data_IF_580784900794
#
_entry.id   IF_580784900794
#
_cell.length_a   1.000
_cell.length_b   1.000
_cell.length_c   1.000
_cell.angle_alpha   90.00
_cell.angle_beta   90.00
_cell.angle_gamma   90.00
#
_symmetry.space_group_name_H-M   'P 1'
#
loop_
_entity.id
_entity.type
_entity.pdbx_description
1 polymer ?
#
# COMPACT_ATOMS: atom_id res chain seq x y z
N UNK A 1 21.71 9.05 18.58
CA UNK A 1 20.27 8.82 19.60
C UNK A 1 19.53 8.26 19.01
N UNK A 2 18.75 7.22 20.11
CA UNK A 2 18.03 6.14 19.84
C UNK A 2 16.79 7.26 18.93
N UNK A 3 16.28 6.48 17.55
CA UNK A 3 15.12 6.85 17.17
C UNK A 3 15.18 8.08 15.74
N UNK A 4 16.72 7.77 15.05
CA UNK A 4 17.53 8.79 14.65
C UNK A 4 18.31 7.95 13.73
N UNK A 5 17.87 6.75 13.18
CA UNK A 5 18.84 5.85 12.00
C UNK A 5 18.09 6.18 10.99
N UNK A 6 19.39 6.54 10.26
CA UNK A 6 18.99 7.11 9.02
C UNK A 6 19.69 6.25 7.84
N UNK A 7 19.36 4.88 7.85
CA UNK A 7 19.87 3.38 6.95
C UNK A 7 19.36 4.21 5.69
N UNK A 8 20.34 3.87 4.68
CA UNK A 8 19.95 3.71 3.07
C UNK A 8 20.33 2.20 2.94
N UNK A 9 19.84 1.46 1.79
CA UNK A 9 19.89 0.86 1.30
C UNK A 9 19.58 0.62 -0.51
N UNK A 10 21.07 0.81 -1.12
CA UNK A 10 20.25 1.78 -2.53
C UNK A 10 21.48 0.71 -3.51
N UNK A 11 20.86 0.96 -4.60
CA UNK A 11 21.23 -0.15 -6.04
C UNK A 11 22.09 -1.46 -5.23
N UNK A 12 21.29 -2.11 -4.39
CA UNK A 12 21.77 -3.49 -3.96
C UNK A 12 21.37 -4.57 -4.75
N UNK A 13 21.82 -5.94 -4.66
CA UNK A 13 21.67 -7.15 -5.17
C UNK A 13 21.38 -8.18 -3.66
N UNK A 14 20.09 -8.64 -3.43
CA UNK A 14 19.86 -9.65 -2.53
C UNK A 14 19.20 -10.19 -2.60
N UNK A 15 20.20 -11.52 -2.75
CA UNK A 15 20.59 -12.71 -3.23
C UNK A 15 19.51 -13.88 -1.56
N UNK A 16 18.05 -14.09 -2.46
CA UNK A 16 17.59 -15.16 -1.25
C UNK A 16 17.75 -14.61 0.17
N UNK A 17 18.25 -13.33 0.21
CA UNK A 17 17.83 -12.87 1.83
C UNK A 17 17.17 -11.85 1.64
N UNK A 18 16.72 -11.76 2.71
CA UNK A 18 15.57 -10.26 3.66
C UNK A 18 16.65 -9.29 4.37
N UNK A 19 15.18 -8.26 4.45
CA UNK A 19 15.48 -7.65 5.43
C UNK A 19 14.52 -7.14 6.58
N UNK A 20 15.21 -7.13 8.04
CA UNK A 20 14.36 -6.77 9.14
C UNK A 20 14.20 -5.50 9.71
N UNK A 21 13.93 -4.76 9.30
CA UNK A 21 13.76 -3.63 9.63
C UNK A 21 12.91 -3.06 11.45
N UNK A 22 13.44 -3.35 12.46
CA UNK A 22 12.88 -3.40 13.80
C UNK A 22 12.46 -1.47 14.08
N UNK A 23 11.46 -1.06 14.60
CA UNK A 23 10.35 0.45 14.57
C UNK A 23 10.92 1.24 13.65
N UNK A 24 11.55 1.33 12.25
CA UNK A 24 11.88 1.90 11.35
C UNK A 24 11.59 3.22 11.44
N UNK A 25 12.56 4.15 11.50
CA UNK A 25 12.82 5.80 11.36
C UNK A 25 13.91 5.86 10.26
N UNK A 26 13.43 6.73 9.28
CA UNK A 26 14.47 7.28 8.07
C UNK A 26 14.85 6.40 7.57
N UNK A 27 14.08 5.66 7.01
CA UNK A 27 14.54 3.83 6.67
C UNK A 27 14.15 4.38 4.69
N UNK A 28 15.34 3.84 4.00
CA UNK A 28 14.77 4.38 2.82
C UNK A 28 15.90 3.11 1.95
N UNK A 29 15.17 2.41 0.93
CA UNK A 29 15.66 1.21 0.40
C UNK A 29 15.09 1.31 -1.43
N UNK A 30 16.09 1.48 -2.11
CA UNK A 30 15.46 1.78 -3.05
C UNK A 30 16.27 1.46 -4.22
N UNK A 31 15.88 1.16 -6.00
CA UNK A 31 16.67 0.29 -7.09
C UNK A 31 17.26 -0.53 -6.76
N UNK A 32 16.98 -1.00 -5.63
CA UNK A 32 17.63 -2.90 -5.36
C UNK A 32 16.92 -3.76 -6.29
N UNK A 33 17.50 -4.77 -6.53
CA UNK A 33 16.75 -6.20 -6.78
C UNK A 33 17.18 -7.18 -5.66
N UNK A 34 15.47 -7.61 -5.46
CA UNK A 34 15.81 -8.89 -4.44
C UNK A 34 14.66 -9.89 -5.17
N UNK A 35 16.04 -11.30 -5.55
CA UNK A 35 16.18 -12.47 -6.00
C UNK A 35 15.69 -13.29 -4.85
N UNK A 36 14.66 -14.44 -5.47
CA UNK A 36 14.40 -15.71 -5.23
C UNK A 36 13.65 -16.09 -3.62
N UNK A 37 12.36 -15.08 -3.57
CA UNK A 37 11.51 -14.62 -2.89
C UNK A 37 12.14 -13.98 -1.43
N UNK A 38 12.89 -13.20 -1.78
CA UNK A 38 13.35 -12.09 -1.17
C UNK A 38 12.60 -11.23 -0.29
N UNK A 39 12.49 -10.72 0.86
CA UNK A 39 11.43 -10.12 1.14
C UNK A 39 12.04 -8.83 2.19
N UNK A 40 11.56 -7.41 2.45
CA UNK A 40 11.31 -6.57 3.60
C UNK A 40 10.49 -7.32 4.66
N UNK A 41 10.58 -6.88 5.80
CA UNK A 41 9.83 -6.64 6.96
C UNK A 41 9.78 -5.55 8.05
N UNK A 42 9.07 -4.81 8.10
CA UNK A 42 8.64 -3.54 9.23
C UNK A 42 8.34 -4.71 10.63
N UNK A 43 9.04 -4.45 11.17
CA UNK A 43 8.91 -4.84 12.80
C UNK A 43 8.65 -3.84 13.82
N UNK A 44 7.03 -4.06 14.40
CA UNK A 44 6.72 -3.40 15.57
C UNK A 44 7.48 -4.22 17.44
N UNK A 45 8.24 -3.14 17.54
CA UNK A 45 8.60 -3.59 18.76
C UNK A 45 7.89 -2.50 19.66
N UNK A 46 7.89 -1.16 19.25
CA UNK A 46 7.42 -0.51 19.96
C UNK A 46 5.95 0.34 19.16
N UNK A 47 5.97 0.02 18.04
CA UNK A 47 4.89 0.41 17.32
C UNK A 47 5.52 1.42 16.26
N UNK A 48 6.57 2.11 16.12
CA UNK A 48 6.87 3.28 15.50
C UNK A 48 7.80 2.80 13.50
N UNK A 49 6.74 3.36 12.85
CA UNK A 49 7.52 3.52 11.19
C UNK A 49 6.83 4.78 10.89
N UNK A 50 8.36 5.86 10.88
CA UNK A 50 8.60 7.05 10.49
C UNK A 50 9.35 7.53 9.13
N UNK A 51 9.07 7.57 8.09
CA UNK A 51 10.03 8.55 6.83
C UNK A 51 10.37 7.49 6.20
N UNK A 52 9.61 6.18 5.79
CA UNK A 52 10.23 5.11 5.79
C UNK A 52 9.79 5.24 4.15
N UNK A 53 11.05 4.68 3.16
CA UNK A 53 10.95 5.02 1.26
C UNK A 53 11.39 3.37 1.22
N UNK A 54 10.35 2.62 0.60
CA UNK A 54 10.80 0.81 -0.11
C UNK A 54 9.90 1.38 -1.33
N UNK A 55 10.92 1.60 -2.61
CA UNK A 55 10.61 2.46 -3.54
C UNK A 55 11.21 1.79 -4.45
N UNK A 56 10.95 1.91 -5.89
CA UNK A 56 11.52 1.44 -7.09
C UNK A 56 12.53 0.37 -7.36
N UNK A 57 11.98 -0.42 -6.61
CA UNK A 57 12.76 -1.92 -6.18
C UNK A 57 12.28 -3.03 -7.39
N UNK A 58 13.19 -3.94 -7.54
CA UNK A 58 12.97 -5.62 -8.33
C UNK A 58 12.18 -6.21 -7.21
N UNK A 59 11.12 -6.81 -7.39
CA UNK A 59 11.01 -8.25 -6.56
C UNK A 59 11.03 -9.38 -7.74
N UNK A 60 11.77 -10.71 -7.47
CA UNK A 60 11.76 -12.00 -8.46
C UNK A 60 11.96 -12.65 -7.01
N UNK A 61 10.67 -13.21 -7.51
CA UNK A 61 10.27 -14.68 -6.03
C UNK A 61 9.57 -15.96 -7.52
N UNK A 62 8.93 -17.24 -6.66
CA UNK A 62 8.87 -18.62 -7.05
C UNK A 62 7.75 -18.57 -7.51
N UNK A 63 6.37 -17.82 -6.89
CA UNK A 63 5.26 -17.73 -6.93
C UNK A 63 4.59 -18.99 -5.51
N UNK A 64 5.50 -18.46 -4.53
CA UNK A 64 5.03 -19.40 -3.64
C UNK A 64 4.27 -18.30 -2.13
N UNK A 65 3.38 -17.53 -3.29
CA UNK A 65 2.78 -16.10 -1.70
C UNK A 65 3.58 -15.36 -1.13
N UNK A 66 5.18 -15.12 -0.95
CA UNK A 66 5.69 -14.18 -0.41
C UNK A 66 5.27 -12.69 -0.76
N UNK A 67 4.89 -11.87 0.04
CA UNK A 67 4.75 -10.33 0.15
C UNK A 67 6.51 -9.92 -0.53
N UNK A 68 6.34 -8.89 -0.91
CA UNK A 68 7.39 -8.33 -0.89
C UNK A 68 7.84 -7.63 0.37
N UNK A 69 6.92 -6.89 1.06
CA UNK A 69 6.52 -5.94 2.28
C UNK A 69 5.95 -6.91 3.30
N UNK A 70 6.49 -7.13 4.62
CA UNK A 70 5.70 -8.21 5.42
C UNK A 70 5.60 -6.99 6.77
N UNK A 71 4.62 -7.07 7.62
CA UNK A 71 4.19 -6.51 8.53
C UNK A 71 4.84 -7.44 9.91
N UNK A 72 5.83 -7.46 10.57
CA UNK A 72 5.81 -8.41 11.90
C UNK A 72 5.32 -7.34 13.21
N UNK A 73 4.08 -8.27 13.70
CA UNK A 73 3.33 -7.03 14.78
C UNK A 73 3.13 -8.07 15.89
N UNK A 74 4.10 -9.54 15.99
CA UNK A 74 3.87 -10.23 17.32
C UNK A 74 4.07 -9.61 18.55
N UNK A 75 4.79 -8.09 19.08
CA UNK A 75 4.82 -7.89 19.63
C UNK A 75 3.75 -6.45 19.94
N UNK A 76 3.10 -6.18 19.05
CA UNK A 76 2.36 -5.13 19.28
C UNK A 76 2.00 -4.50 17.61
N UNK A 77 0.85 -3.65 17.37
CA UNK A 77 0.72 -2.81 16.48
C UNK A 77 1.19 -1.99 16.31
N UNK A 78 1.55 -1.25 15.20
CA UNK A 78 1.86 -0.09 14.96
C UNK A 78 1.14 0.94 14.97
N UNK A 79 1.60 1.81 16.13
CA UNK A 79 0.91 3.01 16.49
C UNK A 79 0.99 4.28 15.71
N UNK A 80 2.38 4.62 15.71
CA UNK A 80 2.91 5.40 15.12
C UNK A 80 3.39 5.51 13.10
N UNK A 81 2.83 5.65 12.60
CA UNK A 81 2.89 6.06 10.96
C UNK A 81 3.04 7.02 10.23
N UNK A 82 3.69 7.78 10.04
CA UNK A 82 4.04 8.78 9.59
C UNK A 82 4.75 8.70 8.26
N UNK A 83 4.11 8.94 7.14
CA UNK A 83 5.46 9.26 6.07
C UNK A 83 5.69 7.98 5.38
N UNK A 84 5.15 6.78 5.41
CA UNK A 84 5.33 5.39 5.13
C UNK A 84 5.23 5.23 3.55
N UNK A 85 6.44 4.99 2.71
CA UNK A 85 5.74 4.72 1.32
C UNK A 85 6.54 3.33 0.74
N UNK A 86 5.05 2.89 0.49
CA UNK A 86 6.22 1.70 -0.48
C UNK A 86 5.21 1.93 -1.06
N UNK A 87 5.77 2.07 -2.67
CA UNK A 87 5.37 2.02 -4.05
C UNK A 87 6.15 1.86 -4.95
N UNK A 88 5.59 1.98 -6.82
CA UNK A 88 6.73 1.64 -7.46
C UNK A 88 7.39 0.86 -7.33
N UNK A 89 7.44 0.02 -6.70
CA UNK A 89 8.22 -1.67 -7.11
C UNK A 89 7.78 -2.27 -7.70
N UNK A 90 8.12 -3.42 -8.78
CA UNK A 90 7.67 -3.93 -9.62
C UNK A 90 8.29 -5.63 -9.25
N UNK A 91 7.12 -6.34 -9.50
CA UNK A 91 6.94 -7.38 -8.58
C UNK A 91 6.92 -8.68 -9.81
N UNK A 92 7.57 -9.33 -9.64
CA UNK A 92 7.57 -10.68 -10.72
C UNK A 92 7.54 -12.04 -9.60
N UNK A 93 6.08 -13.06 -9.39
CA UNK A 93 6.33 -14.22 -8.47
C UNK A 93 6.41 -14.03 -7.30
N UNK A 94 5.57 -12.83 -7.09
CA UNK A 94 5.46 -12.58 -5.54
C UNK A 94 4.52 -11.70 -5.37
N UNK A 95 3.93 -11.77 -4.16
CA UNK A 95 2.73 -10.59 -3.49
C UNK A 95 2.73 -9.07 -3.58
N UNK A 96 2.42 -8.66 -4.61
CA UNK A 96 2.63 -7.08 -4.70
C UNK A 96 1.89 -6.58 -2.89
N UNK A 97 2.57 -5.76 -2.37
CA UNK A 97 2.31 -4.57 -1.01
C UNK A 97 2.70 -3.52 -1.55
N UNK A 98 1.41 -2.24 -1.07
CA UNK A 98 2.15 -1.29 -0.98
C UNK A 98 1.32 -0.12 -0.10
N UNK A 99 1.75 1.14 -0.43
CA UNK A 99 0.79 2.31 0.89
C UNK A 99 -0.10 2.94 -0.03
N UNK A 100 0.37 2.99 -1.93
CA UNK A 100 -0.74 3.81 -2.59
C UNK A 100 -1.06 2.11 -3.48
N UNK A 101 -2.50 2.76 -3.91
CA UNK A 101 -2.97 1.64 -4.21
C UNK A 101 -3.75 2.28 -5.60
N UNK A 102 -4.07 1.56 -6.52
CA UNK A 102 -5.17 2.05 -7.90
C UNK A 102 -5.84 0.76 -8.32
N UNK A 103 -7.16 0.98 -8.47
CA UNK A 103 -8.18 -0.43 -8.85
C UNK A 103 -9.23 0.57 -9.19
N UNK A 104 -10.13 -0.18 -10.36
CA UNK A 104 -11.46 0.02 -10.76
C UNK A 104 -12.48 -0.61 -10.56
N UNK A 105 -13.65 -0.51 -10.29
CA UNK A 105 -15.01 -1.29 -10.56
C UNK A 105 -16.01 -0.56 -11.36
N UNK A 106 -16.59 -1.72 -12.03
CA UNK A 106 -18.18 -1.49 -12.47
C UNK A 106 -18.69 -1.74 -11.89
N UNK A 107 -20.13 -1.29 -11.60
CA UNK A 107 -21.30 -1.45 -11.48
C UNK A 107 -22.45 -0.21 -11.15
N UNK A 108 -23.27 -0.05 -10.65
CA UNK A 108 -24.48 0.59 -11.00
C UNK A 108 -25.35 0.75 -9.67
N UNK A 109 -24.87 2.20 -9.14
CA UNK A 109 -25.41 2.93 -8.02
C UNK A 109 -24.65 2.90 -6.76
N UNK A 110 -23.98 1.43 -6.28
CA UNK A 110 -22.66 1.23 -5.39
C UNK A 110 -21.76 0.84 -5.87
N UNK A 111 -20.28 1.57 -5.73
CA UNK A 111 -19.14 0.45 -5.76
C UNK A 111 -18.38 0.36 -4.73
N UNK A 112 -17.72 -1.11 -4.35
CA UNK A 112 -17.33 -1.26 -3.49
C UNK A 112 -15.66 -2.10 -3.32
N UNK A 113 -15.06 -1.19 -3.70
CA UNK A 113 -13.61 -1.33 -4.23
C UNK A 113 -12.71 -1.71 -3.07
N UNK A 114 -12.21 -3.16 -3.03
CA UNK A 114 -11.47 -3.79 -1.93
C UNK A 114 -9.54 -3.72 -2.01
N UNK A 115 -9.34 -3.13 -1.41
CA UNK A 115 -7.71 -2.96 -1.34
C UNK A 115 -6.92 -3.45 -0.67
N UNK A 116 -7.66 -4.43 0.19
CA UNK A 116 -6.84 -5.96 1.54
C UNK A 116 -5.85 -6.09 0.85
N UNK A 117 -5.71 -6.48 -0.27
CA UNK A 117 -4.54 -7.32 -0.70
C UNK A 117 -3.34 -6.65 -1.61
N UNK A 118 -3.73 -5.23 -1.43
CA UNK A 118 -2.00 -4.57 -2.05
C UNK A 118 -2.14 -3.82 -0.87
N UNK A 119 -2.88 -2.98 0.25
CA UNK A 119 -2.52 -2.11 1.28
C UNK A 119 -1.90 -2.92 2.54
N UNK A 120 -0.79 -2.19 2.71
CA UNK A 120 0.59 -2.41 3.54
C UNK A 120 -0.08 -2.84 4.91
N UNK A 121 -1.08 -1.46 5.09
CA UNK A 121 -1.67 -1.22 6.88
C UNK A 121 -2.77 -1.94 6.75
N UNK A 122 -3.58 -2.51 7.95
CA UNK A 122 -4.75 -2.53 7.62
C UNK A 122 -5.41 -1.25 8.16
N UNK A 123 -6.55 -1.01 7.36
CA UNK A 123 -7.91 0.14 8.08
C UNK A 123 -6.75 1.26 8.17
N UNK A 124 -5.96 1.92 7.41
CA UNK A 124 -5.18 3.07 7.02
C UNK A 124 -5.39 3.77 5.65
N UNK A 125 -6.28 4.03 5.46
CA UNK A 125 -6.30 4.80 3.87
C UNK A 125 -6.59 6.27 4.88
N UNK A 126 -5.51 7.10 4.29
CA UNK A 126 -5.48 8.60 4.95
C UNK A 126 -6.16 9.42 3.86
N UNK A 127 -6.17 9.25 2.34
CA UNK A 127 -6.61 10.07 0.75
C UNK A 127 -7.30 9.24 0.21
N UNK A 128 -8.44 9.36 -0.44
CA UNK A 128 -9.08 9.12 -1.33
C UNK A 128 -9.04 10.04 -2.83
N UNK A 129 -8.95 9.67 -3.83
CA UNK A 129 -9.11 10.09 -5.02
C UNK A 129 -9.96 9.22 -5.72
N UNK A 130 -11.02 9.91 -6.50
CA UNK A 130 -11.38 9.25 -7.64
C UNK A 130 -11.87 9.83 -8.89
N UNK A 131 -12.37 9.16 -9.78
CA UNK A 131 -12.71 9.66 -11.22
C UNK A 131 -13.78 8.76 -11.31
N UNK A 132 -15.19 9.26 -11.53
CA UNK A 132 -16.20 8.50 -12.08
C UNK A 132 -17.05 8.42 -13.56
N UNK A 133 -17.38 7.46 -14.02
CA UNK A 133 -17.37 7.08 -15.58
C UNK A 133 -18.39 6.88 -16.01
N UNK A 134 -19.89 7.45 -15.91
CA UNK A 134 -20.91 7.01 -16.23
C UNK A 134 -20.79 6.23 -17.58
N UNK A 135 -21.56 5.72 -18.18
CA UNK A 135 -22.16 5.36 -19.56
C UNK A 135 -23.46 5.99 -19.98
N UNK A 136 -23.43 6.17 -21.44
CA UNK A 136 -24.40 7.47 -21.68
C UNK A 136 -24.45 8.81 -21.28
N UNK A 137 -25.44 9.33 -21.19
CA UNK A 137 -25.71 10.80 -21.21
C UNK A 137 -26.19 11.82 -19.48
N UNK A 138 -26.43 10.80 -18.56
CA UNK A 138 -26.83 10.80 -17.60
C UNK A 138 -25.19 11.40 -16.46
N UNK A 139 -25.56 12.18 -15.73
CA UNK A 139 -25.33 12.76 -14.70
C UNK A 139 -25.65 13.22 -13.04
N UNK A 140 -25.39 11.95 -12.68
CA UNK A 140 -25.59 11.35 -11.52
C UNK A 140 -25.12 12.38 -10.53
N UNK A 141 -26.08 12.42 -8.90
CA UNK A 141 -24.87 12.93 -8.03
C UNK A 141 -24.09 11.43 -7.62
N UNK A 142 -23.09 11.86 -7.25
CA UNK A 142 -22.33 10.67 -6.73
C UNK A 142 -21.01 10.99 -5.42
N UNK A 143 -21.10 10.30 -4.57
CA UNK A 143 -19.82 11.06 -3.32
C UNK A 143 -19.41 9.80 -2.72
N UNK A 144 -17.76 9.39 -2.37
CA UNK A 144 -17.51 9.13 -1.36
C UNK A 144 -18.40 8.98 -0.25
N UNK A 145 -18.53 7.45 0.35
CA UNK A 145 -19.69 7.18 1.52
C UNK A 145 -18.86 6.59 2.75
N UNK A 146 -18.54 5.55 2.44
CA UNK A 146 -17.34 5.30 3.84
C UNK A 146 -15.92 4.64 3.20
N UNK A 147 -14.71 4.82 3.48
CA UNK A 147 -13.18 4.25 4.05
C UNK A 147 -13.25 3.41 5.34
N UNK A 148 -13.33 2.03 5.36
CA UNK A 148 -13.26 1.27 6.35
C UNK A 148 -12.81 0.32 5.61
N UNK A 149 -12.03 -1.10 6.90
CA UNK A 149 -11.52 -1.99 6.62
C UNK A 149 -10.41 -1.94 5.49
N UNK A 150 -9.77 -1.27 4.62
CA UNK A 150 -9.11 -0.99 3.55
C UNK A 150 -10.65 -1.13 2.57
N UNK A 151 -11.11 -0.88 2.68
CA UNK A 151 -12.83 -0.44 1.53
C UNK A 151 -13.01 0.66 1.12
N UNK A 152 -13.38 1.24 -0.15
CA UNK A 152 -13.28 2.47 -0.64
C UNK A 152 -14.93 1.98 -1.44
N UNK A 153 -15.86 2.42 -0.61
CA UNK A 153 -17.77 2.62 -0.86
C UNK A 153 -17.84 4.53 -1.42
N UNK A 154 -18.16 4.12 -3.08
CA UNK A 154 -18.67 5.12 -3.96
C UNK A 154 -20.23 4.72 -3.89
N UNK A 155 -21.12 5.97 -3.70
CA UNK A 155 -22.41 5.70 -4.27
C UNK A 155 -23.15 6.56 -5.50
N UNK A 156 -24.04 6.94 -5.93
CA UNK A 156 -24.72 7.33 -6.67
C UNK A 156 -26.31 7.49 -6.06
N UNK A 157 -26.93 8.46 -6.27
CA UNK A 157 -28.30 8.86 -5.84
C UNK A 157 -29.31 8.36 -6.95
N UNK A 158 -28.88 7.36 -7.89
CA UNK A 158 -29.32 7.11 -8.71
C UNK A 158 -28.88 5.65 -9.63
N UNK A 159 -29.59 4.71 -9.36
CA UNK A 159 -29.06 3.64 -10.42
C UNK A 159 -28.61 4.30 -11.85
N UNK A 160 -27.46 4.32 -11.92
CA UNK A 160 -26.54 4.24 -13.15
C UNK A 160 -25.42 3.37 -13.78
N UNK A 161 -25.37 2.65 -14.50
CA UNK A 161 -24.16 2.29 -15.60
C UNK A 161 -22.74 2.93 -15.37
N UNK A 162 -21.81 2.69 -14.38
CA UNK A 162 -20.73 3.32 -14.55
C UNK A 162 -19.22 2.41 -13.78
N UNK A 163 -18.31 3.25 -13.92
CA UNK A 163 -16.84 2.88 -13.93
C UNK A 163 -16.40 3.60 -12.83
N UNK A 164 -16.39 3.43 -11.77
CA UNK A 164 -15.14 4.35 -10.69
C UNK A 164 -13.97 3.88 -11.08
N UNK A 165 -13.11 4.86 -11.17
CA UNK A 165 -11.43 4.65 -10.43
C UNK A 165 -10.88 5.06 -9.49
N UNK A 166 -10.67 4.40 -8.43
CA UNK A 166 -10.05 5.08 -7.33
C UNK A 166 -8.64 5.11 -7.51
N UNK A 167 -8.07 5.52 -6.47
CA UNK A 167 -7.08 5.88 -5.85
C UNK A 167 -6.66 6.12 -4.46
N UNK A 168 -6.07 5.23 -3.82
CA UNK A 168 -5.72 5.76 -2.51
C UNK A 168 -4.18 5.42 -2.04
N UNK A 169 -4.11 6.09 -0.84
CA UNK A 169 -2.76 6.46 -0.11
C UNK A 169 -2.99 6.13 1.09
N UNK A 170 -1.97 5.71 2.25
CA UNK A 170 -1.75 5.38 3.36
C UNK A 170 -0.48 6.26 4.38
N UNK A 171 -0.19 7.25 2.82
CA UNK A 171 1.24 7.70 3.54
C UNK A 171 0.75 9.20 3.60
N UNK A 172 0.03 9.74 3.26
CA UNK A 172 0.07 11.20 3.07
C UNK A 172 0.16 12.22 4.42
N UNK A 173 0.24 12.70 4.82
CA UNK A 173 0.27 13.87 6.41
C UNK A 173 -0.78 14.34 5.79
N UNK A 174 -1.96 14.75 6.72
CA UNK A 174 -3.00 15.94 6.62
C UNK A 174 -2.14 16.73 7.07
#
# INVERSE_FOLDING_TARGET
MPGNTQTRIVNSYMDYTGIVAEDPVQLHISSSFFLGDAFIVLKSINGVAKGVYIVDNLFSGKNNGVEIVKLDQSNGAFKQIDKVFVDRNTVQGMNTRATIARASMQGNGTWTVDFSSILLFPNLIKHVQYSFSASGSSFPNHALRNVSENRVVIESDVAVPATVFVTVDQGVTS
#
